data_IF_962316680166
#
_entry.id   IF_962316680166
#
_cell.length_a   1.000
_cell.length_b   1.000
_cell.length_c   1.000
_cell.angle_alpha   90.00
_cell.angle_beta   90.00
_cell.angle_gamma   90.00
#
_symmetry.space_group_name_H-M   'P 1'
#
loop_
_entity.id
_entity.type
_entity.pdbx_description
1 polymer ?
#
# COMPACT_ATOMS: atom_id res chain seq x y z
N UNK A 1 -12.22 -37.08 72.56
CA UNK A 1 -12.36 -38.06 71.97
C UNK A 1 -12.50 -38.20 70.01
N UNK A 2 -11.07 -38.06 69.52
CA UNK A 2 -11.07 -38.24 68.58
C UNK A 2 -10.67 -39.06 67.47
N UNK A 3 -10.99 -40.00 67.00
CA UNK A 3 -11.07 -41.00 65.99
C UNK A 3 -10.44 -40.48 64.49
N UNK A 4 -9.06 -41.01 64.31
CA UNK A 4 -8.58 -40.91 63.48
C UNK A 4 -8.74 -42.43 62.33
N UNK A 5 -9.01 -42.05 61.45
CA UNK A 5 -9.59 -42.98 60.04
C UNK A 5 -8.70 -42.85 58.67
N UNK A 6 -7.68 -43.88 58.99
CA UNK A 6 -6.56 -43.59 58.09
C UNK A 6 -7.08 -44.20 57.02
N UNK A 7 -7.27 -43.52 55.44
CA UNK A 7 -7.50 -44.12 54.42
C UNK A 7 -5.87 -44.80 53.88
N UNK A 8 -5.86 -46.07 53.28
CA UNK A 8 -4.89 -46.41 52.32
C UNK A 8 -5.39 -46.16 51.01
N UNK A 9 -4.78 -45.63 50.26
CA UNK A 9 -4.66 -45.51 48.77
C UNK A 9 -3.47 -46.39 48.04
N UNK A 10 -4.37 -47.30 47.61
CA UNK A 10 -3.02 -48.06 46.50
C UNK A 10 -3.10 -47.58 45.30
N UNK A 11 -1.84 -47.50 44.83
CA UNK A 11 -1.36 -46.79 43.64
C UNK A 11 -1.89 -47.75 42.60
N UNK A 12 -2.92 -47.50 41.64
CA UNK A 12 -2.83 -48.83 40.25
C UNK A 12 -2.12 -48.22 39.37
N UNK A 13 -1.48 -48.83 39.05
CA UNK A 13 0.16 -48.93 37.61
C UNK A 13 -0.79 -48.86 36.46
N UNK A 14 -1.45 -48.22 35.77
CA UNK A 14 -1.87 -47.79 34.08
C UNK A 14 -0.62 -48.11 33.52
N UNK A 15 -0.13 -49.36 33.01
CA UNK A 15 0.42 -49.75 32.04
C UNK A 15 -0.61 -49.20 30.71
N UNK A 16 -0.05 -47.99 30.04
CA UNK A 16 -0.51 -47.59 28.11
C UNK A 16 0.16 -48.37 27.66
N UNK A 17 -0.32 -48.79 27.05
CA UNK A 17 0.42 -49.41 25.69
C UNK A 17 0.88 -48.52 24.77
N UNK A 18 2.12 -48.75 24.17
CA UNK A 18 3.33 -47.66 23.78
C UNK A 18 2.50 -48.34 22.25
N UNK A 19 2.15 -47.32 21.74
CA UNK A 19 1.78 -47.06 20.45
C UNK A 19 3.05 -46.86 19.70
N UNK A 20 3.75 -47.58 19.00
CA UNK A 20 4.81 -47.15 18.23
C UNK A 20 4.16 -46.25 16.60
N UNK A 21 4.65 -44.87 17.29
CA UNK A 21 4.52 -43.96 15.95
C UNK A 21 5.38 -44.36 14.92
N UNK A 22 4.60 -44.97 13.62
CA UNK A 22 5.33 -44.84 12.73
C UNK A 22 5.62 -44.06 12.01
N UNK A 23 6.61 -43.32 12.35
CA UNK A 23 7.72 -42.13 11.94
C UNK A 23 8.23 -42.29 10.47
N UNK A 24 7.07 -42.51 9.53
CA UNK A 24 7.20 -42.26 8.26
C UNK A 24 7.28 -41.36 7.84
N UNK A 25 7.92 -40.04 8.28
CA UNK A 25 7.66 -39.14 7.66
C UNK A 25 9.19 -39.03 6.51
N UNK A 26 8.62 -38.97 5.40
CA UNK A 26 9.45 -38.94 4.05
C UNK A 26 9.54 -37.30 4.20
N UNK A 27 10.98 -37.12 3.59
CA UNK A 27 11.45 -35.52 3.92
C UNK A 27 10.72 -35.04 2.59
N UNK A 28 9.97 -33.74 3.22
CA UNK A 28 8.83 -32.68 2.30
C UNK A 28 9.88 -33.27 0.83
N UNK A 29 9.40 -33.40 0.11
CA UNK A 29 9.83 -33.29 -1.82
C UNK A 29 9.99 -32.00 -1.88
N UNK A 30 11.33 -31.42 -1.58
CA UNK A 30 11.11 -30.02 -2.03
C UNK A 30 11.01 -29.85 -3.63
N UNK A 31 9.80 -29.55 -3.63
CA UNK A 31 9.27 -29.38 -4.90
C UNK A 31 10.63 -28.03 -5.62
N UNK A 32 11.31 -28.25 -6.46
CA UNK A 32 11.68 -27.65 -7.29
C UNK A 32 10.85 -26.68 -8.01
N UNK A 33 11.36 -25.16 -7.32
CA UNK A 33 10.41 -23.94 -7.73
C UNK A 33 10.85 -23.63 -8.99
N UNK A 34 9.84 -22.80 -10.01
CA UNK A 34 10.27 -22.57 -11.17
C UNK A 34 11.46 -21.72 -11.49
N UNK A 35 12.68 -22.15 -12.18
CA UNK A 35 13.53 -21.47 -12.69
C UNK A 35 13.65 -20.33 -13.43
N UNK A 36 13.50 -18.95 -12.89
CA UNK A 36 13.11 -17.76 -13.91
C UNK A 36 15.17 -17.18 -14.22
N UNK A 37 15.15 -16.71 -15.83
CA UNK A 37 16.27 -16.34 -16.36
C UNK A 37 15.85 -14.85 -15.95
N UNK A 38 16.55 -13.64 -15.29
CA UNK A 38 16.00 -12.01 -15.46
C UNK A 38 16.44 -11.92 -16.94
N UNK A 39 15.61 -11.58 -17.54
CA UNK A 39 15.73 -10.44 -18.98
C UNK A 39 16.33 -8.98 -18.60
N UNK A 40 15.58 -8.43 -17.33
CA UNK A 40 16.04 -7.09 -17.36
C UNK A 40 16.19 -7.17 -15.61
N UNK A 41 17.17 -6.59 -15.07
CA UNK A 41 17.18 -6.35 -13.89
C UNK A 41 17.86 -4.72 -13.43
N UNK A 42 16.44 -4.48 -13.41
CA UNK A 42 16.61 -2.75 -13.22
C UNK A 42 16.60 -2.38 -11.61
N UNK A 43 17.78 -1.35 -11.09
CA UNK A 43 17.85 -0.84 -9.77
C UNK A 43 16.86 -0.39 -9.20
N UNK A 44 16.11 -0.91 -8.30
CA UNK A 44 15.13 -0.88 -7.17
C UNK A 44 15.76 -0.09 -5.70
N UNK A 45 15.00 0.45 -5.19
CA UNK A 45 14.79 0.37 -3.00
C UNK A 45 14.64 -0.86 -3.01
N UNK A 46 14.98 -0.82 -1.37
CA UNK A 46 14.50 -2.18 -1.04
C UNK A 46 13.12 -2.35 -1.05
N UNK A 47 12.77 -3.75 -0.49
CA UNK A 47 11.32 -3.84 -0.42
C UNK A 47 10.98 -3.17 0.77
N UNK A 48 9.58 -2.29 0.88
CA UNK A 48 9.10 -2.06 2.29
C UNK A 48 8.08 -2.88 2.10
N UNK A 49 7.42 -3.01 3.78
CA UNK A 49 6.41 -3.75 4.33
C UNK A 49 5.34 -2.46 4.54
N UNK A 50 3.82 -2.74 3.99
CA UNK A 50 2.71 -1.94 4.38
C UNK A 50 2.44 -2.39 5.15
N UNK A 51 2.47 -4.08 5.96
CA UNK A 51 1.76 -4.30 7.02
C UNK A 51 -0.24 -4.42 6.58
N UNK A 52 -0.54 -3.90 7.54
CA UNK A 52 -1.77 -3.98 7.73
C UNK A 52 -2.74 -2.76 7.35
N UNK A 53 -2.24 -2.17 6.28
CA UNK A 53 -2.97 -1.09 5.81
C UNK A 53 -3.69 -0.57 4.86
N UNK A 54 -3.58 -1.41 3.41
CA UNK A 54 -4.51 -1.59 2.77
C UNK A 54 -4.02 -0.66 1.25
N UNK A 55 -2.81 0.00 1.97
CA UNK A 55 -2.20 1.47 1.09
C UNK A 55 -1.01 0.45 -0.30
N UNK A 56 -0.70 -0.72 -0.68
CA UNK A 56 0.02 -1.23 -1.35
C UNK A 56 -0.02 -0.14 -2.76
N UNK A 57 -0.55 0.70 -3.26
CA UNK A 57 -1.32 1.44 -3.75
C UNK A 57 0.21 2.56 -4.16
N UNK A 58 0.21 2.96 -2.87
CA UNK A 58 1.24 3.80 -2.74
C UNK A 58 2.86 3.58 -2.12
N UNK A 59 2.65 2.17 -1.07
CA UNK A 59 4.10 1.53 -1.38
C UNK A 59 4.66 1.09 -2.61
N UNK A 60 3.59 0.96 -3.55
CA UNK A 60 4.53 0.37 -5.42
C UNK A 60 4.74 1.50 -5.64
N UNK A 61 4.18 2.76 -6.14
CA UNK A 61 3.99 4.15 -6.37
C UNK A 61 5.59 4.47 -5.88
N UNK A 62 5.47 4.72 -4.80
CA UNK A 62 7.06 5.36 -3.79
C UNK A 62 8.10 4.37 -4.58
N UNK A 63 8.16 3.38 -4.39
CA UNK A 63 9.03 2.60 -5.48
C UNK A 63 9.26 2.18 -6.38
N UNK A 64 8.43 2.97 -7.00
CA UNK A 64 8.28 3.61 -8.71
C UNK A 64 8.93 4.57 -9.13
N UNK A 65 9.06 5.90 -8.06
CA UNK A 65 9.49 7.03 -7.87
C UNK A 65 11.20 7.41 -7.30
N UNK A 66 10.99 6.39 -6.69
CA UNK A 66 12.18 6.08 -6.32
C UNK A 66 13.33 5.54 -7.23
N UNK A 67 13.13 4.58 -7.90
CA UNK A 67 13.83 3.83 -8.75
C UNK A 67 13.89 4.97 -10.40
N UNK A 68 12.73 5.82 -10.38
CA UNK A 68 13.25 6.87 -11.26
C UNK A 68 14.54 7.51 -10.64
N UNK A 69 14.25 8.17 -9.19
CA UNK A 69 15.33 8.83 -8.73
C UNK A 69 16.80 8.56 -9.09
N UNK A 70 16.66 6.48 -8.86
CA UNK A 70 18.24 6.33 -9.23
C UNK A 70 18.85 6.18 -11.02
N UNK A 71 17.45 5.98 -11.84
CA UNK A 71 17.82 6.08 -13.18
C UNK A 71 18.45 7.40 -13.41
N UNK A 72 17.28 8.95 -13.06
CA UNK A 72 17.99 10.42 -12.69
C UNK A 72 19.47 10.49 -12.78
N UNK A 73 19.65 9.68 -11.83
CA UNK A 73 21.30 9.92 -11.19
C UNK A 73 20.96 10.41 -9.65
N UNK A 74 20.02 11.02 -9.37
CA UNK A 74 19.67 11.17 -8.05
C UNK A 74 20.45 10.78 -6.59
N UNK A 75 20.60 9.63 -6.84
CA UNK A 75 20.91 8.30 -5.93
C UNK A 75 19.56 7.57 -5.19
N UNK A 76 19.90 7.30 -3.94
CA UNK A 76 19.11 6.61 -3.48
C UNK A 76 17.90 7.86 -2.17
N UNK A 77 16.65 7.22 -2.50
CA UNK A 77 16.00 8.50 -1.42
C UNK A 77 14.94 6.80 -1.00
N UNK A 78 14.63 7.19 0.67
CA UNK A 78 13.37 6.58 1.32
C UNK A 78 12.25 7.62 1.59
N UNK A 79 11.28 7.52 0.51
CA UNK A 79 9.97 8.86 0.50
C UNK A 79 9.18 8.16 1.78
N UNK A 80 8.07 8.82 2.72
CA UNK A 80 7.48 8.64 3.14
C UNK A 80 6.40 8.44 2.25
N UNK A 81 5.82 7.13 2.30
CA UNK A 81 4.48 6.68 1.92
C UNK A 81 3.09 7.21 3.01
N UNK A 82 3.71 7.78 4.28
CA UNK A 82 2.76 7.39 4.87
C UNK A 82 2.12 8.73 5.29
N UNK A 83 3.45 9.69 4.53
CA UNK A 83 3.19 11.37 4.14
C UNK A 83 1.88 11.00 3.11
N UNK A 84 1.84 10.95 1.52
CA UNK A 84 1.46 10.39 1.10
C UNK A 84 -0.15 10.29 1.24
N UNK A 85 -0.08 8.97 1.69
CA UNK A 85 -1.82 8.60 2.41
C UNK A 85 -2.28 9.45 3.70
N UNK A 86 -1.41 9.84 4.31
CA UNK A 86 -2.12 11.15 5.48
C UNK A 86 -2.73 12.14 4.39
N UNK A 87 -2.25 12.76 3.55
CA UNK A 87 -2.47 13.64 2.69
C UNK A 87 -3.75 13.62 1.93
N UNK A 88 -4.13 11.96 0.82
CA UNK A 88 -5.01 11.31 0.78
C UNK A 88 -5.73 10.69 1.16
N UNK A 89 -5.92 10.86 2.69
CA UNK A 89 -7.09 10.84 3.23
C UNK A 89 -7.74 12.32 3.48
N UNK A 90 -7.19 13.43 4.09
CA UNK A 90 -7.60 14.51 3.65
C UNK A 90 -8.36 14.82 2.88
N UNK A 91 -8.30 14.17 1.29
CA UNK A 91 -8.57 14.88 0.07
C UNK A 91 -10.10 13.78 -0.28
N UNK A 92 -9.74 12.79 -0.14
CA UNK A 92 -10.71 11.74 -0.01
C UNK A 92 -12.19 12.19 1.03
N UNK A 93 -12.01 12.85 2.02
CA UNK A 93 -12.80 13.47 2.77
C UNK A 93 -13.49 14.56 2.58
N UNK A 94 -12.75 15.08 1.98
CA UNK A 94 -13.26 16.38 1.01
C UNK A 94 -14.13 15.73 -0.20
N UNK A 95 -13.71 14.98 -0.84
CA UNK A 95 -14.58 14.36 -2.04
C UNK A 95 -15.56 13.58 -1.23
N UNK A 96 -15.64 13.19 -0.52
CA UNK A 96 -16.94 12.45 0.47
C UNK A 96 -17.80 13.41 0.69
N UNK A 97 -17.76 14.62 1.18
CA UNK A 97 -18.40 15.80 1.15
C UNK A 97 -18.88 16.31 0.37
N UNK A 98 -18.09 16.36 -1.05
CA UNK A 98 -18.60 17.44 -2.13
C UNK A 98 -19.89 15.95 -2.97
N UNK A 99 -19.56 14.92 -2.69
CA UNK A 99 -20.55 13.65 -3.25
C UNK A 99 -21.48 13.44 -1.97
N UNK A 100 -22.09 13.93 -1.15
CA UNK A 100 -22.92 13.90 -0.14
C UNK A 100 -22.42 12.79 0.48
N UNK A 101 -21.76 12.16 0.83
CA UNK A 101 -21.09 10.73 1.48
C UNK A 101 -21.73 9.79 0.98
N UNK A 102 -21.35 9.87 -0.17
CA UNK A 102 -21.04 8.86 -1.51
C UNK A 102 -19.68 8.83 -2.24
N UNK A 103 -18.55 9.57 -1.65
CA UNK A 103 -17.20 8.87 -1.56
C UNK A 103 -16.49 7.33 -1.53
N UNK A 104 -15.95 7.37 -1.77
CA UNK A 104 -14.75 6.13 -1.96
C UNK A 104 -14.02 6.36 -0.20
N UNK A 105 -14.24 6.11 0.92
CA UNK A 105 -13.57 6.05 2.23
C UNK A 105 -12.60 4.97 2.14
N UNK A 106 -12.47 3.80 1.30
CA UNK A 106 -11.78 2.62 1.46
C UNK A 106 -9.74 3.24 1.42
N UNK A 107 -9.09 2.44 2.08
CA UNK A 107 -7.31 3.05 2.13
C UNK A 107 -6.99 2.46 0.68
N UNK A 108 -7.71 1.51 -0.42
CA UNK A 108 -6.84 1.86 -1.65
C UNK A 108 -7.08 3.28 -2.44
N UNK A 109 -6.11 3.52 -3.33
CA UNK A 109 -6.10 4.26 -4.40
C UNK A 109 -5.28 3.91 -5.17
N UNK A 110 -4.73 4.92 -6.81
CA UNK A 110 -3.97 4.60 -7.72
C UNK A 110 -2.95 5.70 -8.00
N UNK A 111 -1.86 4.91 -8.94
CA UNK A 111 -0.79 6.07 -8.72
C UNK A 111 -0.91 7.73 -8.95
N UNK A 112 -1.76 7.71 -9.69
CA UNK A 112 -1.96 9.27 -9.96
C UNK A 112 -2.84 10.13 -8.90
N UNK A 113 -2.61 9.60 -7.51
CA UNK A 113 -3.68 9.94 -6.51
C UNK A 113 -2.07 10.08 -5.59
N UNK A 114 -0.99 9.44 -5.77
CA UNK A 114 0.67 9.71 -4.99
C UNK A 114 0.93 10.98 -5.78
N UNK A 115 1.18 11.50 -7.35
CA UNK A 115 0.84 12.26 -7.84
C UNK A 115 0.39 13.50 -8.03
N UNK A 116 -0.53 13.68 -7.38
CA UNK A 116 -1.65 14.79 -7.24
C UNK A 116 -1.24 14.99 -5.73
N UNK A 117 -0.83 14.57 -4.24
CA UNK A 117 -0.22 14.86 -3.26
C UNK A 117 0.77 15.42 -3.35
N UNK A 118 1.68 14.54 -4.39
CA UNK A 118 3.27 14.96 -4.56
C UNK A 118 3.23 16.07 -4.90
N UNK A 119 1.91 16.79 -6.09
CA UNK A 119 1.83 18.11 -6.90
C UNK A 119 1.55 19.03 -5.58
N UNK A 120 0.58 18.78 -4.96
CA UNK A 120 -0.36 19.76 -4.06
C UNK A 120 0.44 19.90 -2.91
N UNK A 121 0.91 18.70 -1.94
CA UNK A 121 1.10 18.57 -1.07
C UNK A 121 2.74 18.71 -0.65
N UNK A 122 3.59 18.31 -1.95
CA UNK A 122 4.67 17.61 -1.84
C UNK A 122 5.06 16.52 -1.20
N UNK A 123 6.47 15.91 -0.50
CA UNK A 123 6.94 14.60 -0.10
C UNK A 123 7.85 14.77 0.88
N UNK A 124 7.88 13.90 1.65
CA UNK A 124 8.96 13.72 2.99
C UNK A 124 9.65 12.63 3.08
N UNK A 125 11.12 12.22 3.52
CA UNK A 125 12.11 11.45 3.57
C UNK A 125 10.94 10.40 4.72
N UNK A 126 11.44 9.34 4.54
CA UNK A 126 10.47 8.28 5.55
C UNK A 126 11.22 8.34 6.75
N UNK A 127 12.42 9.18 6.96
CA UNK A 127 13.42 9.11 8.28
C UNK A 127 12.40 10.56 9.15
N UNK A 128 12.03 11.19 8.12
CA UNK A 128 11.38 12.39 8.55
C UNK A 128 9.82 12.08 9.09
N UNK A 129 9.33 11.08 8.37
CA UNK A 129 7.35 11.09 8.86
C UNK A 129 7.52 9.57 8.40
N UNK A 130 7.50 8.50 9.49
CA UNK A 130 7.19 7.62 9.06
C UNK A 130 5.73 6.58 9.10
N UNK A 131 4.65 7.75 9.85
CA UNK A 131 3.56 7.20 10.65
C UNK A 131 3.35 6.27 11.44
N UNK A 132 4.20 6.24 12.10
CA UNK A 132 4.20 5.21 13.43
C UNK A 132 4.32 5.95 14.18
N UNK A 133 3.11 6.57 15.00
CA UNK A 133 2.73 7.60 16.47
C UNK A 133 1.89 6.57 17.20
N UNK A 134 1.70 5.32 17.08
CA UNK A 134 0.47 4.35 17.94
C UNK A 134 1.10 3.34 18.61
N UNK A 135 2.33 3.66 18.72
CA UNK A 135 2.99 2.68 19.93
C UNK A 135 3.55 1.32 19.16
N UNK A 136 3.32 0.67 17.98
CA UNK A 136 3.00 -0.35 16.60
C UNK A 136 4.39 -0.04 16.44
N UNK A 137 5.34 -1.13 16.23
CA UNK A 137 6.18 -1.12 14.99
C UNK A 137 5.98 -1.37 13.84
N UNK A 138 4.83 -1.64 13.49
CA UNK A 138 4.42 -2.25 12.08
C UNK A 138 2.94 -1.21 11.78
N UNK A 139 2.68 -0.99 10.75
CA UNK A 139 1.29 -0.34 10.15
C UNK A 139 0.52 -1.27 10.60
N UNK A 140 -0.71 -0.52 11.49
CA UNK A 140 -2.47 -1.05 11.50
C UNK A 140 -3.01 0.23 11.38
N UNK A 141 -3.81 0.05 10.10
CA UNK A 141 -4.85 1.07 9.76
C UNK A 141 -6.05 0.76 10.04
N UNK A 142 -7.02 -0.53 10.56
CA UNK A 142 -8.11 -0.77 10.79
C UNK A 142 -8.62 0.41 12.19
N UNK A 143 -7.95 0.70 13.22
CA UNK A 143 -8.91 1.32 13.96
C UNK A 143 -8.98 2.78 13.29
N UNK A 144 -7.75 3.65 12.99
CA UNK A 144 -7.51 5.09 12.07
C UNK A 144 -8.90 4.56 10.95
N UNK A 145 -9.11 4.02 9.94
CA UNK A 145 -10.17 3.64 9.17
C UNK A 145 -11.43 3.63 9.89
N UNK A 146 -11.75 3.08 10.76
CA UNK A 146 -12.58 3.20 11.71
C UNK A 146 -12.98 4.73 12.18
N UNK A 147 -12.27 5.44 12.45
CA UNK A 147 -12.83 6.77 13.03
C UNK A 147 -12.87 8.02 11.78
N UNK A 148 -11.83 7.54 10.95
CA UNK A 148 -12.16 8.51 9.14
C UNK A 148 -13.79 7.93 9.05
N UNK A 149 -14.02 6.93 8.88
CA UNK A 149 -15.86 6.29 8.20
C UNK A 149 -16.44 7.13 9.41
N UNK A 150 -16.56 7.17 10.53
CA UNK A 150 -17.56 7.75 11.76
C UNK A 150 -17.01 9.81 11.26
N UNK A 151 -16.22 10.21 10.85
CA UNK A 151 -16.08 11.83 11.42
C UNK A 151 -16.35 11.90 9.98
N UNK A 152 -16.31 11.33 9.02
CA UNK A 152 -17.20 11.77 7.62
C UNK A 152 -18.27 12.20 7.23
N UNK A 153 -19.17 11.33 8.50
CA UNK A 153 -20.37 11.68 8.12
C UNK A 153 -20.88 12.66 8.83
N UNK A 154 -20.17 13.57 9.89
CA UNK A 154 -20.45 14.40 10.21
C UNK A 154 -20.39 15.52 9.06
N UNK A 155 -19.86 16.51 8.67
CA UNK A 155 -20.13 17.66 7.45
C UNK A 155 -21.35 17.03 6.53
N UNK A 156 -21.44 16.06 6.08
CA UNK A 156 -22.18 15.61 5.12
C UNK A 156 -23.79 15.77 5.58
N UNK A 157 -23.98 14.91 7.38
CA UNK A 157 -25.24 15.44 7.90
C UNK A 157 -25.39 17.27 8.02
N UNK A 158 -24.55 17.55 8.56
CA UNK A 158 -24.81 18.90 8.80
C UNK A 158 -24.68 19.97 7.63
N UNK A 159 -24.01 19.44 6.47
CA UNK A 159 -24.25 20.01 5.22
C UNK A 159 -23.38 21.49 5.28
N UNK A 160 -22.17 21.25 6.23
CA UNK A 160 -20.84 22.47 6.29
C UNK A 160 -19.75 21.60 7.21
N UNK A 161 -18.73 21.79 6.58
CA UNK A 161 -17.39 21.75 7.06
C UNK A 161 -16.87 22.40 7.96
N UNK A 162 -16.63 22.86 8.89
CA UNK A 162 -15.85 23.80 9.94
C UNK A 162 -14.74 23.40 10.64
N UNK A 163 -13.97 24.49 10.41
CA UNK A 163 -12.60 24.40 10.95
C UNK A 163 -12.43 23.88 12.34
N UNK A 164 -13.09 23.31 13.35
CA UNK A 164 -13.35 22.28 14.12
C UNK A 164 -13.69 20.82 13.69
N UNK A 165 -14.14 20.65 12.51
CA UNK A 165 -14.22 19.44 12.21
C UNK A 165 -12.85 19.40 11.08
N UNK A 166 -12.02 20.30 10.89
CA UNK A 166 -10.44 20.34 10.00
C UNK A 166 -9.76 19.82 10.94
N UNK A 167 -10.17 20.84 12.03
CA UNK A 167 -9.09 20.39 13.38
C UNK A 167 -9.14 18.70 14.06
N UNK A 168 -10.38 18.20 14.20
CA UNK A 168 -10.75 16.86 14.39
C UNK A 168 -10.28 16.03 13.56
N UNK A 169 -10.38 15.88 12.39
CA UNK A 169 -9.77 14.92 11.13
C UNK A 169 -8.14 15.22 11.49
N UNK A 170 -7.81 16.59 11.58
CA UNK A 170 -6.40 16.83 11.77
C UNK A 170 -5.50 16.22 13.01
N UNK A 171 -6.08 16.12 13.89
CA UNK A 171 -6.20 15.32 15.52
C UNK A 171 -6.19 13.86 15.26
N UNK A 172 -7.20 13.35 14.78
CA UNK A 172 -6.97 12.15 14.61
C UNK A 172 -5.93 11.50 13.88
N UNK A 173 -5.24 11.99 12.24
CA UNK A 173 -4.38 11.51 11.83
C UNK A 173 -2.95 11.94 12.25
N UNK A 174 -2.92 12.92 12.97
CA UNK A 174 -1.89 13.26 13.91
C UNK A 174 -1.79 12.03 15.08
N UNK A 175 -2.43 11.71 15.71
CA UNK A 175 -2.62 10.77 16.83
C UNK A 175 -2.36 9.01 16.30
N UNK A 176 -2.26 9.12 14.98
CA UNK A 176 -1.90 7.86 14.51
C UNK A 176 -0.47 7.72 13.34
N UNK A 177 -0.51 8.54 12.40
CA UNK A 177 0.29 8.72 11.50
C UNK A 177 1.39 9.93 11.93
N UNK A 178 1.40 10.34 12.94
CA UNK A 178 2.40 11.71 14.12
C UNK A 178 2.04 13.10 13.13
N UNK A 179 2.31 13.74 13.52
CA UNK A 179 2.21 15.70 12.96
C UNK A 179 2.96 16.08 11.57
N UNK A 180 2.13 16.44 10.68
CA UNK A 180 2.97 16.83 9.42
C UNK A 180 4.68 17.83 9.98
N UNK A 181 5.20 17.67 9.35
CA UNK A 181 6.38 18.86 9.61
C UNK A 181 6.28 20.27 8.45
N UNK A 182 5.86 21.28 9.10
CA UNK A 182 6.14 22.33 8.45
C UNK A 182 7.59 22.88 7.47
N UNK A 183 8.79 22.18 7.86
CA UNK A 183 9.99 22.21 7.53
C UNK A 183 10.68 21.19 8.60
N UNK A 184 11.65 20.29 7.57
CA UNK A 184 12.75 19.81 8.62
C UNK A 184 13.98 19.55 7.26
N UNK A 185 14.82 18.99 8.49
CA UNK A 185 16.98 18.92 8.02
C UNK A 185 16.58 17.96 7.30
N UNK A 186 17.25 17.66 6.02
CA UNK A 186 17.40 16.34 4.99
C UNK A 186 18.97 16.71 4.86
N UNK A 187 19.77 15.71 5.26
CA UNK A 187 20.80 15.58 4.45
C UNK A 187 22.18 17.03 4.54
N UNK A 188 21.60 17.88 5.78
CA UNK A 188 22.18 19.72 5.90
C UNK A 188 21.64 20.64 5.69
N UNK A 189 20.20 20.23 4.76
CA UNK A 189 19.69 21.18 3.80
C UNK A 189 18.42 21.34 4.94
N UNK A 190 17.76 22.71 4.98
CA UNK A 190 16.40 22.58 5.05
C UNK A 190 15.46 22.88 4.03
N UNK A 191 14.19 21.73 4.07
CA UNK A 191 13.20 21.97 3.51
C UNK A 191 12.06 21.98 4.05
N UNK A 192 11.40 22.36 3.31
CA UNK A 192 9.61 22.48 3.27
C UNK A 192 9.16 20.91 2.58
N UNK A 193 8.07 20.43 3.00
CA UNK A 193 7.56 19.02 2.22
C UNK A 193 7.59 19.66 0.27
N UNK A 194 6.95 20.50 -0.17
CA UNK A 194 7.04 21.46 -1.24
C UNK A 194 8.39 21.59 -1.88
N UNK A 195 9.19 22.22 -0.92
CA UNK A 195 10.44 22.38 -1.68
C UNK A 195 11.58 21.12 -1.86
N UNK A 196 11.37 19.87 -0.91
CA UNK A 196 11.85 19.25 -1.07
C UNK A 196 11.66 17.78 -2.48
N UNK A 197 10.21 18.49 -2.33
CA UNK A 197 9.52 17.66 -4.07
C UNK A 197 10.08 18.04 -5.35
N UNK A 198 10.23 19.32 -5.19
CA UNK A 198 11.07 20.48 -6.12
C UNK A 198 12.15 19.70 -6.65
N UNK A 199 12.94 19.69 -4.98
CA UNK A 199 14.65 19.35 -5.55
C UNK A 199 15.18 17.97 -6.32
N UNK A 200 13.94 17.17 -5.92
CA UNK A 200 13.96 16.04 -6.66
C UNK A 200 14.03 15.60 -7.94
N UNK A 201 13.25 16.99 -8.73
CA UNK A 201 13.16 16.74 -10.27
C UNK A 201 12.18 15.97 -10.96
N UNK A 202 11.53 15.30 -10.29
CA UNK A 202 10.43 14.43 -10.54
C UNK A 202 9.55 15.79 -11.49
N UNK A 203 9.03 15.29 -12.53
CA UNK A 203 7.85 16.45 -13.29
C UNK A 203 6.32 15.25 -13.56
N UNK A 204 5.69 15.24 -13.15
CA UNK A 204 4.09 14.46 -13.12
C UNK A 204 3.72 14.65 -14.43
N UNK A 205 3.94 15.36 -15.24
CA UNK A 205 3.66 15.23 -16.73
C UNK A 205 4.35 14.64 -17.63
N UNK A 206 5.37 14.03 -16.42
CA UNK A 206 5.99 12.39 -17.66
C UNK A 206 5.73 11.14 -17.66
N UNK A 207 5.18 11.18 -16.59
CA UNK A 207 4.10 10.13 -16.61
C UNK A 207 3.03 9.52 -16.88
N UNK A 208 2.30 8.87 -17.32
CA UNK A 208 1.10 8.67 -18.03
C UNK A 208 1.05 6.88 -17.64
N UNK A 209 -0.91 7.63 -17.14
CA UNK A 209 -1.45 6.26 -16.75
C UNK A 209 -1.90 5.15 -18.10
N UNK A 210 -1.78 3.71 -18.29
CA UNK A 210 -2.58 2.84 -19.66
C UNK A 210 -2.73 2.14 -19.16
N UNK A 211 -4.19 1.41 -19.64
CA UNK A 211 -4.72 0.90 -19.15
C UNK A 211 -5.41 -0.57 -20.50
N UNK A 212 -6.03 -1.67 -20.38
CA UNK A 212 -6.60 -1.93 -22.00
C UNK A 212 -7.74 -2.49 -21.42
N UNK A 213 -9.01 -1.67 -21.96
CA UNK A 213 -10.55 -2.43 -21.71
C UNK A 213 -10.82 -2.51 -23.35
N UNK A 214 -11.82 -3.06 -23.14
CA UNK A 214 -12.69 -2.90 -24.48
C UNK A 214 -14.24 -1.79 -24.22
N UNK A 215 -14.75 -1.51 -23.15
CA UNK A 215 -15.51 -1.30 -22.89
C UNK A 215 -16.03 0.27 -23.72
N UNK A 216 -14.63 0.59 -23.43
CA UNK A 216 -14.53 2.13 -24.03
C UNK A 216 -13.18 2.30 -25.37
N UNK A 217 -13.29 3.16 -26.38
CA UNK A 217 -12.51 3.20 -27.55
C UNK A 217 -10.96 2.87 -27.24
N UNK A 218 -9.75 2.41 -27.90
CA UNK A 218 -8.55 2.29 -27.85
C UNK A 218 -7.97 3.60 -28.28
N UNK A 219 -6.95 4.23 -28.16
CA UNK A 219 -6.36 5.35 -28.28
C UNK A 219 -7.61 6.72 -28.09
N UNK A 220 -7.86 6.11 -26.82
CA UNK A 220 -8.42 7.48 -26.07
C UNK A 220 -8.19 6.96 -24.74
N UNK A 221 -8.62 8.31 -24.21
CA UNK A 221 -8.62 8.39 -22.57
C UNK A 221 -9.84 7.90 -21.91
N UNK A 222 -9.90 7.32 -21.16
CA UNK A 222 -11.47 6.95 -20.35
C UNK A 222 -11.36 7.09 -19.13
N UNK A 223 -11.87 7.13 -18.42
CA UNK A 223 -12.39 6.77 -16.78
C UNK A 223 -12.21 5.13 -16.52
N UNK A 224 -11.44 5.27 -16.04
CA UNK A 224 -11.22 3.52 -15.61
C UNK A 224 -12.41 3.60 -14.17
N UNK A 225 -13.52 2.78 -14.31
CA UNK A 225 -14.19 2.76 -13.52
C UNK A 225 -14.12 1.59 -12.20
N UNK A 226 -13.49 1.31 -11.57
CA UNK A 226 -12.98 0.70 -10.27
C UNK A 226 -13.11 1.42 -9.33
N UNK A 227 -13.59 1.14 -7.92
CA UNK A 227 -13.15 1.32 -7.06
C UNK A 227 -12.24 2.32 -6.44
N UNK A 228 -11.28 2.34 -6.59
CA UNK A 228 -10.12 3.14 -5.92
C UNK A 228 -9.51 4.34 -6.99
N UNK A 229 -10.06 4.09 -8.25
CA UNK A 229 -10.24 5.39 -8.69
C UNK A 229 -11.36 6.45 -8.60
N UNK A 230 -11.13 6.27 -7.24
CA UNK A 230 -12.09 7.79 -6.73
C UNK A 230 -12.15 8.92 -6.78
N UNK A 231 -10.54 9.39 -7.40
CA UNK A 231 -10.94 10.77 -7.91
C UNK A 231 -11.07 10.93 -9.33
N UNK A 232 -11.77 9.74 -10.40
CA UNK A 232 -12.56 9.89 -11.82
C UNK A 232 -11.19 9.88 -12.36
N UNK A 233 -9.46 9.49 -11.96
CA UNK A 233 -8.74 10.21 -13.55
C UNK A 233 -8.78 9.23 -14.47
N UNK A 234 -8.58 9.61 -15.90
CA UNK A 234 -8.25 9.23 -16.66
C UNK A 234 -7.07 8.79 -17.35
N UNK A 235 -7.07 7.20 -18.12
CA UNK A 235 -5.96 6.27 -18.09
C UNK A 235 -6.29 6.19 -19.91
N UNK A 236 -4.96 6.27 -20.21
CA UNK A 236 -5.21 5.76 -21.75
C UNK A 236 -5.17 4.56 -22.25
N UNK A 237 -6.13 4.52 -22.78
CA UNK A 237 -6.59 2.62 -23.40
C UNK A 237 -5.91 2.88 -24.97
N UNK A 238 -5.08 1.13 -24.71
CA UNK A 238 -4.22 0.82 -25.71
C UNK A 238 -4.95 -0.52 -25.90
N UNK A 239 -4.47 -1.36 -26.76
CA UNK A 239 -4.82 -3.40 -27.04
C UNK A 239 -4.10 -3.34 -25.84
N UNK A 240 -4.46 -5.00 -25.30
CA UNK A 240 -4.08 -5.44 -24.77
C UNK A 240 -2.22 -5.76 -25.08
N UNK A 241 -2.21 -6.02 -26.27
CA UNK A 241 -0.57 -6.55 -27.23
C UNK A 241 0.48 -5.02 -26.65
N UNK A 242 -0.36 -3.97 -27.30
CA UNK A 242 0.52 -3.26 -27.20
C UNK A 242 0.87 -2.59 -25.62
N UNK A 243 -0.05 -2.75 -24.83
CA UNK A 243 0.51 -2.79 -23.19
C UNK A 243 1.24 -3.13 -23.07
N UNK A 244 1.62 -4.54 -23.17
CA UNK A 244 2.76 -5.48 -22.93
C UNK A 244 3.98 -5.39 -23.59
N UNK A 245 4.01 -4.52 -24.83
CA UNK A 245 5.03 -3.87 -26.22
C UNK A 245 5.52 -2.86 -24.98
N UNK A 246 4.38 -1.83 -24.56
CA UNK A 246 5.05 -0.93 -23.92
C UNK A 246 5.45 -1.11 -22.51
N UNK A 247 5.48 -2.08 -21.83
CA UNK A 247 5.97 -2.77 -20.87
C UNK A 247 7.72 -3.37 -21.16
N UNK A 248 7.82 -3.92 -22.03
CA UNK A 248 9.06 -4.64 -22.38
C UNK A 248 10.04 -3.26 -22.96
N UNK A 249 9.27 -2.36 -23.89
CA UNK A 249 9.99 -1.13 -24.56
C UNK A 249 10.61 -0.25 -22.99
N UNK A 250 9.64 -0.34 -22.44
CA UNK A 250 9.95 0.68 -20.79
C UNK A 250 11.42 -0.03 -20.29
N UNK A 251 11.41 -1.26 -19.84
CA UNK A 251 11.74 -2.07 -19.36
C UNK A 251 13.87 -2.30 -20.12
N UNK A 252 13.63 -2.71 -21.55
CA UNK A 252 14.52 -2.95 -21.97
C UNK A 252 15.20 -0.87 -22.21
N UNK A 253 14.57 0.02 -22.06
CA UNK A 253 15.26 1.11 -22.42
C UNK A 253 15.34 2.03 -20.38
N UNK A 254 15.41 0.95 -19.62
CA UNK A 254 15.66 1.40 -18.46
C UNK A 254 14.91 1.95 -17.50
N UNK A 255 13.50 1.76 -17.76
CA UNK A 255 12.50 2.37 -17.08
C UNK A 255 12.00 1.06 -16.24
N UNK A 256 11.42 1.37 -14.99
CA UNK A 256 10.51 0.44 -14.29
C UNK A 256 9.03 1.18 -14.68
N UNK A 257 8.50 0.11 -14.15
CA UNK A 257 6.62 -0.02 -14.73
C UNK A 257 6.28 0.12 -13.02
N UNK A 258 5.22 0.67 -12.96
CA UNK A 258 4.16 0.73 -11.83
C UNK A 258 3.02 -0.25 -12.15
N UNK A 259 2.71 -1.68 -11.75
CA UNK A 259 1.54 -2.39 -12.28
C UNK A 259 0.67 -2.73 -11.17
N UNK A 260 -0.62 -2.14 -11.39
CA UNK A 260 -1.83 -2.45 -10.38
C UNK A 260 -2.74 -3.63 -11.00
N UNK A 261 -2.86 -4.78 -10.38
CA UNK A 261 -4.09 -5.41 -10.70
C UNK A 261 -4.55 -6.19 -9.49
N UNK A 262 -5.51 -7.24 -9.81
CA UNK A 262 -6.41 -8.16 -9.39
C UNK A 262 -5.37 -8.97 -8.87
N UNK A 263 -5.15 -9.38 -7.49
CA UNK A 263 -4.73 -10.70 -6.53
C UNK A 263 -5.11 -10.86 -6.02
N UNK A 264 -6.62 -11.14 -6.13
CA UNK A 264 -7.62 -11.71 -5.65
C UNK A 264 -8.12 -13.17 -6.55
N UNK A 265 -7.65 -13.60 -7.91
CA UNK A 265 -8.18 -13.97 -8.35
C UNK A 265 -7.34 -15.35 -8.06
N UNK A 266 -8.03 -17.02 -8.57
CA UNK A 266 -7.51 -18.19 -7.73
C UNK A 266 -5.91 -18.66 -8.35
N UNK A 267 -5.61 -18.14 -9.38
CA UNK A 267 -4.23 -18.47 -10.25
C UNK A 267 -2.76 -17.36 -9.44
N UNK A 268 -3.22 -16.57 -8.72
CA UNK A 268 -2.35 -15.46 -7.94
C UNK A 268 -2.45 -16.12 -6.76
N UNK A 269 -1.11 -16.81 -6.50
CA UNK A 269 -0.67 -16.66 -5.30
C UNK A 269 0.69 -16.45 -4.82
N UNK A 270 0.48 -15.20 -3.83
CA UNK A 270 1.76 -14.86 -3.11
C UNK A 270 2.91 -15.46 -2.25
N UNK A 271 1.95 -16.18 -1.55
CA UNK A 271 2.76 -17.34 -0.69
C UNK A 271 3.40 -17.91 -1.59
N UNK A 272 3.25 -18.63 -2.65
CA UNK A 272 3.94 -19.17 -3.41
C UNK A 272 4.82 -18.60 -4.67
N UNK A 273 4.82 -17.21 -4.65
CA UNK A 273 5.20 -16.58 -5.84
C UNK A 273 4.96 -17.24 -7.12
N UNK A 274 3.85 -17.27 -7.30
CA UNK A 274 2.87 -17.34 -8.80
C UNK A 274 2.01 -16.59 -9.31
N UNK A 275 1.62 -16.26 -10.22
CA UNK A 275 0.75 -16.05 -11.01
C UNK A 275 0.59 -16.29 -12.21
N UNK A 276 -0.93 -17.55 -12.05
CA UNK A 276 -1.23 -18.25 -13.59
C UNK A 276 -2.88 -18.24 -14.15
N UNK A 277 -2.66 -17.82 -15.28
CA UNK A 277 -4.23 -18.07 -15.53
C UNK A 277 -4.71 -19.69 -16.34
N UNK A 278 -5.31 -20.18 -14.66
CA UNK A 278 -5.96 -21.77 -15.20
C UNK A 278 -6.28 -21.85 -16.37
N UNK A 279 -6.06 -22.99 -17.03
CA UNK A 279 -6.36 -23.49 -17.80
C UNK A 279 -8.02 -24.03 -17.72
N UNK A 280 -8.88 -23.73 -18.82
CA UNK A 280 -10.29 -23.79 -18.73
C UNK A 280 -10.84 -24.88 -18.73
#
# INVERSE_FOLDING_TARGET
MKKFLLLFSIPALMILPAIAQNNNTQPPKTQEGYKFTPVYDLKATSVKNQSATGTCWCFATTSFIESELLRMGKGEYDLSEMYIVRMNYIDRLKDNYLRMGKGNLGPGSLSHDWMRVFTEYGVVPDEVYNGLNYGSPTHNHSELQSFIDAVAKVPVERRKESDQYHNIVNSILDTYLGKVPESFSYKGTTFTPKSFASSLGINPDDYVEITSFTHFPFYTQGILEVPDNWSMARFYNVTLDELIEIMDYSLKNGYTVNWDGDVSEIGFSHQNGYAVISAS
#
